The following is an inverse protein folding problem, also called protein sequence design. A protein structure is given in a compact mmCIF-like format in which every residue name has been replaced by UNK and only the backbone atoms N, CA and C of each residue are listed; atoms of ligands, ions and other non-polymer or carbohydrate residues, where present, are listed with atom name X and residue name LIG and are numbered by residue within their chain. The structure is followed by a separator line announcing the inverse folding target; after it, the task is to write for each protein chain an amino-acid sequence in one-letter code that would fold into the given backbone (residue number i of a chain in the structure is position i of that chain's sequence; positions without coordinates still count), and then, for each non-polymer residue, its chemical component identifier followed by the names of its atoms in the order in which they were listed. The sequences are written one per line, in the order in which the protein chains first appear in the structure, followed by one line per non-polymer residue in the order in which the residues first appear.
data_IF_550209021656
#
_entry.id   IF_550209021656
#
_cell.length_a   1.000
_cell.length_b   1.000
_cell.length_c   1.000
_cell.angle_alpha   90.00
_cell.angle_beta   90.00
_cell.angle_gamma   90.00
#
_symmetry.space_group_name_H-M   'P 1'
#
loop_
_entity.id
_entity.type
_entity.pdbx_description
1 polymer ?
#
# COMPACT_ATOMS: atom_id res chain seq x y z
N UNK A 1 -1.32 10.72 -11.74
CA UNK A 1 -2.75 11.52 -11.66
C UNK A 1 -3.66 10.83 -10.55
N UNK A 2 -3.31 12.38 -9.39
CA UNK A 2 -4.20 11.98 -8.36
C UNK A 2 -5.50 11.53 -8.59
N UNK A 3 -5.73 10.68 -7.92
CA UNK A 3 -7.40 10.13 -7.27
C UNK A 3 -8.15 10.79 -6.20
N UNK A 4 -9.52 11.62 -6.52
CA UNK A 4 -9.72 12.35 -5.15
C UNK A 4 -11.40 11.85 -5.47
N UNK A 5 -11.35 12.01 -3.82
CA UNK A 5 -12.65 11.50 -3.28
C UNK A 5 -13.74 12.25 -3.31
N UNK A 6 -14.90 12.24 -3.73
CA UNK A 6 -15.47 13.30 -3.54
C UNK A 6 -17.25 12.82 -3.37
N UNK A 7 -18.16 13.40 -2.09
CA UNK A 7 -19.33 13.24 -1.36
C UNK A 7 -20.65 13.82 -2.26
N UNK A 8 -21.33 13.50 -2.61
CA UNK A 8 -22.50 14.45 -2.72
C UNK A 8 -23.46 14.47 -1.02
N UNK A 9 -23.34 15.77 -0.24
CA UNK A 9 -24.29 16.36 1.01
C UNK A 9 -25.37 15.52 0.73
N UNK A 10 -26.11 15.78 -0.47
CA UNK A 10 -27.56 15.65 -0.46
C UNK A 10 -28.18 14.05 -0.98
N UNK A 11 -27.55 13.52 -1.41
CA UNK A 11 -27.71 12.20 -2.05
C UNK A 11 -26.71 10.88 -1.09
N UNK A 12 -25.99 11.44 -1.23
CA UNK A 12 -24.85 10.55 -0.67
C UNK A 12 -23.85 9.51 -1.08
N UNK A 13 -23.90 10.31 -2.45
CA UNK A 13 -22.97 9.64 -3.83
C UNK A 13 -21.83 10.00 -3.83
N UNK A 14 -20.84 8.73 -3.89
CA UNK A 14 -19.33 8.82 -3.36
C UNK A 14 -18.82 9.09 -5.07
N UNK A 15 -17.95 9.61 -5.45
CA UNK A 15 -17.47 9.78 -7.24
C UNK A 15 -16.18 9.42 -6.75
N UNK A 16 -15.33 8.70 -7.46
CA UNK A 16 -13.61 8.89 -7.17
C UNK A 16 -13.42 9.49 -8.99
N UNK A 17 -12.88 10.95 -8.88
CA UNK A 17 -12.26 11.78 -9.82
C UNK A 17 -10.59 11.41 -9.86
N UNK A 18 -10.48 11.02 -11.14
CA UNK A 18 -8.52 11.42 -11.45
C UNK A 18 -8.72 12.81 -12.12
N UNK A 19 -7.93 13.88 -11.93
CA UNK A 19 -7.65 15.10 -12.11
C UNK A 19 -6.46 15.88 -11.86
N UNK A 20 -5.72 16.01 -12.65
CA UNK A 20 -4.50 16.93 -11.96
C UNK A 20 -4.45 18.03 -10.95
N UNK A 21 -3.54 17.86 -10.14
CA UNK A 21 -3.54 18.84 -9.06
C UNK A 21 -4.16 20.36 -9.29
N UNK A 22 -3.47 20.84 -10.51
CA UNK A 22 -3.97 22.09 -11.15
C UNK A 22 -5.46 22.45 -11.35
N UNK A 23 -5.98 21.31 -11.53
CA UNK A 23 -7.80 21.59 -11.10
C UNK A 23 -8.23 21.14 -9.95
N UNK A 24 -7.56 21.11 -8.69
CA UNK A 24 -8.10 21.19 -7.77
C UNK A 24 -8.94 21.44 -6.91
N UNK A 25 -9.86 22.88 -6.95
CA UNK A 25 -10.38 23.85 -6.59
C UNK A 25 -11.32 23.85 -7.21
N UNK A 26 -11.35 23.32 -8.76
CA UNK A 26 -12.52 22.95 -9.77
C UNK A 26 -13.32 21.98 -8.82
N UNK A 27 -14.88 23.04 -8.91
CA UNK A 27 -16.03 22.56 -7.95
C UNK A 27 -16.79 21.69 -9.27
N UNK A 28 -17.02 19.99 -8.36
CA UNK A 28 -18.14 18.57 -9.38
C UNK A 28 -18.94 18.83 -8.93
N UNK A 29 -19.98 18.92 -9.87
CA UNK A 29 -20.95 18.59 -9.68
C UNK A 29 -21.78 17.39 -9.12
N UNK A 30 -22.75 16.84 -8.45
CA UNK A 30 -23.08 15.63 -8.77
C UNK A 30 -23.89 15.50 -9.79
N UNK A 31 -24.20 14.08 -10.56
CA UNK A 31 -24.77 13.88 -11.21
C UNK A 31 -25.51 12.35 -10.97
N UNK A 32 -26.50 12.47 -9.83
CA UNK A 32 -26.66 11.56 -9.06
C UNK A 32 -28.44 11.28 -9.13
N UNK A 33 -28.94 10.07 -8.55
CA UNK A 33 -29.64 9.76 -9.15
C UNK A 33 -30.93 10.52 -8.80
N UNK A 34 -32.54 10.95 -9.32
CA UNK A 34 -33.03 11.72 -9.53
C UNK A 34 -32.56 13.56 -9.69
N UNK A 35 -31.50 13.57 -10.26
CA UNK A 35 -30.93 15.06 -11.15
C UNK A 35 -30.75 15.75 -10.06
N UNK A 36 -30.08 14.95 -9.01
CA UNK A 36 -29.83 16.31 -7.93
C UNK A 36 -28.23 16.85 -8.64
N UNK A 37 -27.61 17.77 -9.10
CA UNK A 37 -27.00 19.24 -8.99
C UNK A 37 -26.08 19.60 -8.16
N UNK A 38 -26.25 19.34 -6.96
CA UNK A 38 -25.10 19.48 -5.57
C UNK A 38 -23.73 19.96 -6.18
N UNK A 39 -23.26 20.35 -5.59
CA UNK A 39 -21.72 20.66 -5.52
C UNK A 39 -21.16 19.42 -4.35
N UNK A 40 -20.32 18.41 -5.48
CA UNK A 40 -19.76 17.73 -4.52
C UNK A 40 -18.64 17.88 -3.22
N UNK A 41 -19.08 17.65 -2.26
CA UNK A 41 -17.30 17.90 -1.03
C UNK A 41 -16.44 16.75 -1.18
N UNK A 42 -15.33 17.15 -1.09
CA UNK A 42 -13.88 16.15 -1.16
C UNK A 42 -13.91 15.42 0.09
N UNK A 43 -14.24 14.76 0.01
CA UNK A 43 -13.73 13.52 1.27
C UNK A 43 -12.78 13.23 1.90
N UNK A 44 -11.92 13.85 2.13
CA UNK A 44 -10.25 13.96 2.72
C UNK A 44 -10.30 12.36 3.44
N UNK A 45 -11.25 12.38 4.59
CA UNK A 45 -11.16 10.99 5.30
C UNK A 45 -10.90 9.97 4.44
N UNK A 46 -11.71 9.68 3.08
CA UNK A 46 -11.39 8.52 2.30
C UNK A 46 -10.47 8.15 1.70
N UNK A 47 -9.92 9.65 1.29
CA UNK A 47 -8.41 9.93 0.44
C UNK A 47 -7.34 9.39 1.94
N UNK A 48 -7.46 9.83 2.92
CA UNK A 48 -6.41 9.26 4.01
C UNK A 48 -6.45 7.73 3.69
N UNK A 49 -7.59 6.73 3.36
CA UNK A 49 -6.84 5.30 3.43
C UNK A 49 -6.54 5.14 2.56
N UNK A 50 -5.30 5.76 1.34
CA UNK A 50 -4.62 5.26 0.62
C UNK A 50 -2.96 5.54 1.50
N UNK A 51 -3.23 6.23 2.22
CA UNK A 51 -2.08 6.46 3.02
C UNK A 51 -1.69 5.70 4.35
N UNK A 52 -2.55 4.73 4.57
CA UNK A 52 -2.95 3.44 6.07
C UNK A 52 -2.10 2.56 4.92
N UNK A 53 -0.75 2.29 5.32
CA UNK A 53 -0.11 0.67 5.43
C UNK A 53 -1.19 -0.31 4.18
N UNK A 54 -0.67 -0.22 3.01
CA UNK A 54 -0.82 -1.10 2.02
C UNK A 54 -0.08 -2.39 2.51
N UNK A 55 -1.65 -3.47 2.70
CA UNK A 55 -1.15 -4.94 3.36
C UNK A 55 -0.67 -5.43 1.98
N UNK A 56 -0.43 -6.07 2.15
CA UNK A 56 0.58 -7.19 1.07
C UNK A 56 -1.01 -7.90 0.56
N UNK A 57 -1.01 -7.71 -1.06
CA UNK A 57 -2.30 -8.18 -1.60
C UNK A 57 -2.53 -9.83 -1.17
N UNK A 58 -0.98 -10.51 -1.00
CA UNK A 58 -1.08 -12.03 -0.17
C UNK A 58 0.24 -11.61 0.65
N UNK A 59 -0.04 -12.05 1.77
CA UNK A 59 1.24 -12.03 2.58
C UNK A 59 2.75 -12.53 2.26
N UNK A 60 3.18 -11.61 2.28
CA UNK A 60 4.76 -11.72 2.32
C UNK A 60 5.59 -12.90 3.04
N UNK A 61 6.27 -14.13 2.58
CA UNK A 61 7.02 -14.87 3.02
C UNK A 61 8.12 -14.57 2.68
N UNK A 62 9.44 -14.41 3.91
CA UNK A 62 10.65 -14.00 3.17
C UNK A 62 11.26 -15.06 3.47
N UNK A 63 12.08 -15.66 2.56
CA UNK A 63 12.69 -16.87 2.40
C UNK A 63 14.38 -16.27 2.82
N UNK A 64 14.36 -14.93 2.65
CA UNK A 64 15.94 -14.38 2.70
C UNK A 64 16.00 -14.59 4.61
N UNK A 65 15.29 -14.21 5.37
CA UNK A 65 14.69 -14.36 6.13
C UNK A 65 14.70 -15.41 7.37
N UNK A 66 14.90 -16.75 6.42
CA UNK A 66 14.19 -18.11 7.06
C UNK A 66 15.18 -18.33 8.23
N UNK A 67 14.66 -18.86 9.66
CA UNK A 67 16.04 -19.06 10.42
C UNK A 67 15.66 -20.39 11.23
N UNK A 68 16.91 -20.82 11.67
CA UNK A 68 16.62 -22.51 12.02
C UNK A 68 15.56 -23.24 12.70
N UNK A 69 15.03 -23.90 12.53
CA UNK A 69 13.84 -24.15 13.32
C UNK A 69 13.63 -24.48 15.11
N UNK A 70 15.48 -24.39 15.47
CA UNK A 70 15.52 -24.04 16.75
C UNK A 70 15.27 -22.69 17.54
N UNK A 71 15.46 -21.66 16.79
CA UNK A 71 15.66 -20.66 16.70
C UNK A 71 14.04 -19.64 16.74
N UNK A 72 13.05 -20.74 16.02
CA UNK A 72 11.69 -20.34 16.03
C UNK A 72 11.01 -19.90 18.04
N UNK A 73 11.29 -21.12 18.20
CA UNK A 73 10.94 -20.31 19.73
C UNK A 73 11.35 -19.37 20.47
N UNK A 74 12.47 -18.94 20.33
CA UNK A 74 13.22 -17.84 20.75
C UNK A 74 12.65 -16.48 19.89
N UNK A 75 12.79 -16.66 18.66
CA UNK A 75 12.13 -15.35 17.49
C UNK A 75 10.57 -15.33 18.55
N UNK A 76 9.79 -16.25 18.45
CA UNK A 76 8.09 -16.20 18.83
C UNK A 76 8.37 -15.60 19.97
N UNK A 77 9.16 -15.83 21.19
CA UNK A 77 9.04 -14.46 22.36
C UNK A 77 9.50 -13.31 21.76
N UNK A 78 10.67 -13.13 21.19
CA UNK A 78 10.88 -11.69 21.10
C UNK A 78 9.50 -10.91 20.26
N UNK A 79 9.41 -11.53 18.86
CA UNK A 79 7.92 -10.85 18.19
C UNK A 79 6.44 -11.70 17.87
N UNK A 80 6.11 -12.06 18.76
CA UNK A 80 5.35 -12.65 19.02
C UNK A 80 3.99 -12.42 18.09
N UNK A 81 4.19 -11.36 17.24
CA UNK A 81 3.35 -10.80 16.10
C UNK A 81 3.62 -11.02 14.58
N UNK A 82 4.67 -12.35 14.42
CA UNK A 82 5.10 -12.32 13.02
C UNK A 82 5.01 -13.63 13.10
N UNK A 83 4.34 -14.20 12.52
CA UNK A 83 3.74 -15.72 12.32
C UNK A 83 5.47 -16.32 11.30
N UNK A 84 6.06 -17.79 11.91
CA UNK A 84 6.99 -18.17 11.67
C UNK A 84 6.24 -19.64 10.57
N UNK A 85 6.42 -19.83 9.72
CA UNK A 85 5.97 -21.06 9.15
C UNK A 85 6.79 -21.98 9.43
N UNK A 86 6.21 -23.81 9.06
CA UNK A 86 7.18 -24.78 9.63
C UNK A 86 8.28 -24.42 9.48
N UNK A 87 8.40 -24.25 7.88
CA UNK A 87 10.18 -24.35 7.07
C UNK A 87 10.85 -23.04 8.29
N UNK A 88 10.54 -22.56 8.87
CA UNK A 88 11.41 -21.48 9.06
C UNK A 88 11.27 -19.71 8.94
N UNK A 89 10.27 -20.16 8.07
CA UNK A 89 9.97 -18.36 7.02
C UNK A 89 9.36 -17.88 7.53
N UNK A 90 9.64 -16.31 7.74
CA UNK A 90 8.31 -15.52 9.02
C UNK A 90 7.59 -14.85 7.10
N UNK A 91 6.66 -14.92 8.27
CA UNK A 91 5.12 -13.96 7.16
C UNK A 91 4.92 -12.56 7.80
N UNK A 92 4.89 -11.82 6.79
CA UNK A 92 4.37 -10.98 7.34
C UNK A 92 3.08 -10.12 6.62
N UNK A 93 2.30 -9.19 7.04
CA UNK A 93 0.80 -8.94 6.58
C UNK A 93 1.05 -7.74 6.02
N UNK A 94 2.06 -6.90 5.94
CA UNK A 94 2.25 -5.10 5.53
C UNK A 94 3.42 -4.95 5.30
N UNK A 95 3.92 -4.38 4.60
CA UNK A 95 5.45 -3.40 3.99
C UNK A 95 5.45 -2.93 5.57
N UNK A 96 5.26 -1.94 6.45
CA UNK A 96 5.59 -1.29 7.71
C UNK A 96 5.74 -2.50 9.06
N UNK A 97 5.03 -3.61 9.00
CA UNK A 97 5.51 -4.83 9.99
C UNK A 97 6.48 -5.30 9.57
N UNK A 98 7.41 -5.73 8.10
CA UNK A 98 8.37 -6.03 7.72
C UNK A 98 9.41 -5.12 7.70
N UNK A 99 9.36 -3.51 7.59
CA UNK A 99 10.60 -2.77 8.04
C UNK A 99 10.48 -2.59 9.36
N UNK A 100 10.21 -2.34 9.97
CA UNK A 100 9.84 -2.40 11.54
C UNK A 100 10.55 -3.91 12.33
N UNK A 101 10.40 -4.57 11.80
CA UNK A 101 10.90 -6.12 11.86
C UNK A 101 12.60 -5.99 11.65
N UNK A 102 13.13 -5.52 10.29
CA UNK A 102 14.52 -5.58 9.70
C UNK A 102 15.17 -4.18 10.64
N UNK A 103 14.33 -3.42 11.35
CA UNK A 103 15.16 -2.08 12.23
C UNK A 103 15.56 -3.09 13.83
N UNK A 104 14.11 -3.61 13.97
CA UNK A 104 14.48 -4.23 15.59
C UNK A 104 15.51 -5.12 15.21
N UNK A 105 15.88 -6.07 14.23
CA UNK A 105 16.66 -6.87 14.23
C UNK A 105 17.97 -6.57 13.74
N UNK A 106 18.08 -5.16 12.86
CA UNK A 106 19.45 -4.74 12.74
C UNK A 106 20.00 -5.27 11.53
N UNK A 107 19.16 -5.35 10.51
CA UNK A 107 18.94 -5.85 9.26
C UNK A 107 19.47 -4.73 8.11
N UNK A 108 20.33 -4.46 8.01
CA UNK A 108 20.48 -3.74 6.65
C UNK A 108 20.32 -3.83 5.76
N UNK A 109 18.88 -3.40 4.82
CA UNK A 109 18.63 -3.41 3.19
C UNK A 109 20.17 -3.10 2.54
N UNK A 110 21.19 -4.24 2.24
CA UNK A 110 21.58 -3.52 0.85
C UNK A 110 20.85 -3.34 -0.56
N UNK A 111 21.61 -1.89 -0.79
CA UNK A 111 20.56 -1.66 -2.34
C UNK A 111 21.19 -2.20 -3.12
N UNK A 112 20.29 -3.29 -4.01
CA UNK A 112 20.38 -3.82 -5.20
C UNK A 112 21.11 -2.99 -6.13
N UNK A 113 21.88 -2.98 -7.35
CA UNK A 113 22.36 -2.30 -8.31
C UNK A 113 20.91 -2.71 -9.58
N UNK A 114 20.04 -2.02 -9.50
CA UNK A 114 19.23 -2.41 -11.08
C UNK A 114 20.40 -2.73 -12.09
N UNK A 115 20.37 -3.55 -12.92
CA UNK A 115 20.45 -3.71 -14.69
C UNK A 115 20.38 -2.47 -15.24
N UNK A 116 21.00 -2.21 -15.52
CA UNK A 116 20.21 -0.67 -16.98
C UNK A 116 19.79 -1.52 -18.27
N UNK A 117 18.04 -1.09 -18.32
CA UNK A 117 17.54 -1.88 -19.58
C UNK A 117 18.34 -1.73 -20.61
N UNK A 118 18.40 -2.90 -21.47
CA UNK A 118 19.23 -2.73 -22.35
C UNK A 118 18.67 -2.24 -23.86
N UNK A 119 19.22 -1.52 -24.69
CA UNK A 119 18.66 -0.59 -25.98
C UNK A 119 18.34 -1.96 -26.82
N UNK A 120 17.42 -1.55 -26.99
CA UNK A 120 16.66 -2.57 -28.19
C UNK A 120 17.33 -2.37 -29.57
N UNK A 121 17.79 -3.11 -30.09
CA UNK A 121 18.50 -2.83 -31.71
C UNK A 121 17.69 -3.33 -32.52
N UNK A 122 16.97 -2.23 -33.42
CA UNK A 122 15.65 -2.58 -34.60
C UNK A 122 16.82 -3.22 -35.44
N UNK A 123 16.81 -4.41 -35.73
CA UNK A 123 17.05 -4.45 -37.06
C UNK A 123 16.17 -4.23 -38.29
N UNK A 124 16.95 -3.32 -39.48
CA UNK A 124 16.51 -3.23 -40.42
C UNK A 124 16.35 -3.95 -41.26
#
# INVERSE_FOLDING_TARGET
MPEYCYVCPECGLHRNIVKPMSEYDKLERCNGFGGCKAILDRNLAAEAKYSSGDRYGKPLISDSLAMHPSQIAEHNKLFPDIKVHKDGRPQFDNFKQHDDYLEKTGFVKCTQRKKRRGKIIKST
#
